data_IF_158074669158
#
_entry.id   IF_158074669158
#
_cell.length_a   1.000
_cell.length_b   1.000
_cell.length_c   1.000
_cell.angle_alpha   90.00
_cell.angle_beta   90.00
_cell.angle_gamma   90.00
#
_symmetry.space_group_name_H-M   'P 1'
#
loop_
_entity.id
_entity.type
_entity.pdbx_description
1 polymer ?
#
# COMPACT_ATOMS: atom_id res chain seq x y z
N UNK A 1 -15.18 -11.83 -2.01
CA UNK A 1 -14.66 -11.70 -3.77
C UNK A 1 -13.71 -13.35 -3.63
N UNK A 2 -13.52 -13.81 -5.44
CA UNK A 2 -13.15 -15.10 -5.00
C UNK A 2 -11.47 -14.63 -5.00
N UNK A 3 -10.73 -15.54 -4.38
CA UNK A 3 -9.18 -15.56 -4.58
C UNK A 3 -8.90 -16.81 -5.48
N UNK A 4 -7.22 -16.17 -6.10
CA UNK A 4 -6.95 -17.63 -6.95
C UNK A 4 -5.66 -17.63 -6.53
N UNK A 5 -5.11 -18.89 -6.84
CA UNK A 5 -3.70 -19.16 -7.25
C UNK A 5 -3.15 -19.33 -8.03
N UNK A 6 -2.10 -18.07 -8.68
CA UNK A 6 -1.59 -18.28 -9.86
C UNK A 6 -0.56 -18.13 -9.98
N UNK A 7 0.63 -18.72 -11.22
CA UNK A 7 1.54 -18.62 -11.19
C UNK A 7 1.59 -17.42 -12.31
N UNK A 8 1.89 -16.38 -11.91
CA UNK A 8 2.66 -15.03 -12.67
C UNK A 8 3.71 -15.07 -12.87
N UNK A 9 4.24 -14.79 -14.79
CA UNK A 9 5.42 -14.62 -15.34
C UNK A 9 5.68 -12.99 -15.01
N UNK A 10 7.08 -12.95 -14.46
CA UNK A 10 8.08 -11.57 -14.45
C UNK A 10 7.78 -10.95 -15.94
N UNK A 11 7.53 -9.63 -16.09
CA UNK A 11 7.64 -8.88 -16.95
C UNK A 11 8.92 -8.39 -16.38
N UNK A 12 9.18 -7.52 -15.60
CA UNK A 12 10.40 -6.58 -14.95
C UNK A 12 10.50 -6.87 -13.63
N UNK A 13 11.68 -6.52 -13.43
CA UNK A 13 12.12 -6.22 -11.96
C UNK A 13 13.02 -4.87 -12.30
N UNK A 14 12.39 -3.65 -11.36
CA UNK A 14 13.31 -2.50 -11.77
C UNK A 14 13.73 -1.85 -10.16
N UNK A 15 15.33 -2.06 -9.84
CA UNK A 15 15.59 -1.44 -8.56
C UNK A 15 15.39 0.16 -8.78
N UNK A 16 14.24 0.62 -7.59
CA UNK A 16 14.03 1.62 -7.31
C UNK A 16 14.95 2.39 -6.14
N UNK A 17 15.87 1.54 -5.36
CA UNK A 17 16.61 2.16 -4.58
C UNK A 17 17.48 1.05 -4.48
N UNK A 18 18.73 1.43 -3.78
CA UNK A 18 19.42 0.26 -2.86
C UNK A 18 18.44 -1.15 -2.23
N UNK A 19 17.33 -0.46 -1.59
CA UNK A 19 16.30 -1.40 -0.85
C UNK A 19 14.81 -1.63 -1.22
N UNK A 20 14.67 -1.07 -2.52
CA UNK A 20 13.14 -0.87 -3.20
C UNK A 20 13.09 -1.60 -4.46
N UNK A 21 12.58 -2.76 -4.58
CA UNK A 21 12.26 -3.42 -6.10
C UNK A 21 11.18 -3.67 -6.47
N UNK A 22 10.96 -2.74 -7.95
CA UNK A 22 9.28 -2.80 -8.47
C UNK A 22 9.14 -4.14 -9.20
N UNK A 23 8.66 -5.03 -9.00
CA UNK A 23 8.00 -6.29 -9.71
C UNK A 23 7.40 -6.20 -10.47
N UNK A 24 6.80 -6.16 -11.96
CA UNK A 24 5.98 -6.17 -12.67
C UNK A 24 5.59 -7.77 -12.94
N UNK A 25 3.89 -8.16 -12.69
CA UNK A 25 3.83 -9.35 -13.46
C UNK A 25 2.78 -9.38 -14.01
N UNK A 26 2.65 -10.49 -15.26
CA UNK A 26 1.51 -10.56 -16.06
C UNK A 26 1.02 -12.20 -15.64
N UNK A 27 -0.38 -12.30 -16.73
CA UNK A 27 -0.70 -13.49 -17.38
C UNK A 27 -1.12 -13.52 -18.82
N UNK A 28 -1.04 -15.00 -19.13
CA UNK A 28 -1.75 -15.33 -20.22
C UNK A 28 -3.18 -14.54 -20.40
N UNK A 29 -3.97 -14.80 -19.15
CA UNK A 29 -5.30 -14.61 -19.10
C UNK A 29 -5.13 -13.10 -18.44
N UNK A 30 -6.51 -12.39 -18.25
CA UNK A 30 -6.78 -11.17 -17.91
C UNK A 30 -6.98 -11.48 -15.88
N UNK A 31 -6.08 -10.63 -15.47
CA UNK A 31 -6.02 -10.73 -14.35
C UNK A 31 -7.55 -10.35 -12.97
N UNK A 32 -7.65 -11.75 -12.37
CA UNK A 32 -9.00 -10.98 -11.47
C UNK A 32 -9.20 -9.91 -11.74
N UNK A 33 -10.28 -9.52 -10.82
CA UNK A 33 -10.54 -8.21 -10.24
C UNK A 33 -9.95 -7.63 -8.85
N UNK A 34 -9.34 -6.74 -8.79
CA UNK A 34 -8.67 -6.24 -7.16
C UNK A 34 -9.06 -5.08 -7.54
N UNK A 35 -9.44 -4.53 -5.87
CA UNK A 35 -9.35 -3.52 -5.27
C UNK A 35 -8.29 -2.86 -4.76
N UNK A 36 -8.75 -1.29 -4.54
CA UNK A 36 -7.47 -0.72 -4.02
C UNK A 36 -7.01 -1.05 -2.53
N UNK A 37 -5.74 -1.01 -2.08
CA UNK A 37 -5.73 -1.42 -1.12
C UNK A 37 -5.52 -3.00 -0.75
N UNK A 38 -5.60 -3.50 -1.66
CA UNK A 38 -5.22 -5.71 -1.48
C UNK A 38 -4.35 -5.56 -1.11
N UNK A 39 -4.04 -6.92 -1.41
CA UNK A 39 -2.76 -7.38 -1.22
C UNK A 39 -2.17 -8.59 -1.74
N UNK A 40 -1.39 -9.65 -2.05
CA UNK A 40 -1.01 -10.66 -2.83
C UNK A 40 -0.21 -11.37 -1.68
N UNK A 41 -0.25 -12.62 -1.08
CA UNK A 41 0.78 -13.64 -0.55
C UNK A 41 1.52 -14.28 -1.71
N UNK A 42 3.00 -13.55 -2.25
CA UNK A 42 3.77 -14.54 -3.34
C UNK A 42 4.85 -15.29 -2.02
N UNK A 43 4.85 -16.71 -2.44
CA UNK A 43 5.84 -17.67 -2.40
C UNK A 43 7.02 -17.22 -3.15
N UNK A 44 8.45 -17.73 -1.77
CA UNK A 44 9.63 -17.37 -2.33
C UNK A 44 10.07 -19.17 -2.93
N UNK A 45 10.35 -19.12 -3.63
CA UNK A 45 11.01 -20.19 -4.03
C UNK A 45 12.81 -20.21 -3.84
N UNK A 46 13.48 -21.27 -3.97
CA UNK A 46 14.44 -21.26 -3.79
C UNK A 46 15.32 -20.21 -2.12
N UNK A 47 14.49 -20.01 -1.33
CA UNK A 47 14.58 -20.16 0.02
C UNK A 47 14.59 -20.60 1.02
N UNK A 48 14.91 -21.77 1.22
CA UNK A 48 14.92 -22.70 1.86
C UNK A 48 14.45 -22.59 3.18
N UNK A 49 14.97 -21.20 4.55
CA UNK A 49 14.75 -20.54 5.45
C UNK A 49 13.49 -20.01 5.12
N UNK A 50 12.76 -19.35 4.33
CA UNK A 50 11.58 -18.65 3.92
C UNK A 50 9.97 -19.45 3.50
N UNK A 51 9.86 -20.18 4.67
CA UNK A 51 8.64 -21.09 4.74
C UNK A 51 7.50 -21.00 4.45
N UNK A 52 7.08 -19.38 5.00
CA UNK A 52 5.81 -18.76 4.59
C UNK A 52 6.05 -17.91 3.33
N UNK A 53 4.91 -17.85 2.85
CA UNK A 53 4.47 -16.44 1.99
C UNK A 53 5.06 -15.28 2.29
N UNK A 54 4.79 -14.41 1.51
CA UNK A 54 5.45 -12.87 1.42
C UNK A 54 4.03 -11.93 1.46
N UNK A 55 3.32 -11.59 2.63
CA UNK A 55 2.18 -10.42 2.07
C UNK A 55 3.00 -9.05 1.39
N UNK A 56 2.38 -8.91 0.01
CA UNK A 56 3.32 -7.84 -0.47
C UNK A 56 2.04 -7.07 -0.84
N UNK A 57 1.62 -5.50 -0.81
CA UNK A 57 0.47 -4.26 -1.22
C UNK A 57 0.82 -4.51 -2.50
N UNK A 58 -0.10 -4.55 -2.94
CA UNK A 58 -0.57 -4.31 -4.92
C UNK A 58 -0.59 -3.06 -4.98
N UNK A 59 0.68 -2.68 -5.37
CA UNK A 59 1.26 -1.35 -5.51
C UNK A 59 0.24 -0.76 -6.68
N UNK A 60 0.35 -1.54 -8.28
CA UNK A 60 -0.80 -1.01 -9.41
C UNK A 60 -0.81 -2.11 -9.76
N UNK A 61 -2.44 -1.80 -10.86
CA UNK A 61 -3.19 -2.97 -11.81
C UNK A 61 -3.18 -2.20 -13.35
N UNK A 62 -2.13 -2.44 -13.98
CA UNK A 62 -2.64 -1.84 -15.85
C UNK A 62 -3.79 -3.05 -16.16
N UNK A 63 -4.39 -2.44 -16.67
CA UNK A 63 -5.38 -2.97 -17.30
C UNK A 63 -5.14 -3.48 -18.73
N UNK A 64 -4.44 -2.29 -19.30
CA UNK A 64 -4.65 -2.41 -20.44
C UNK A 64 -3.32 -3.12 -21.00
N UNK A 65 -1.90 -3.18 -20.13
CA UNK A 65 -1.45 -4.45 -20.14
C UNK A 65 -1.16 -5.65 -19.72
N UNK A 66 -2.13 -5.89 -19.04
CA UNK A 66 -2.70 -6.73 -18.49
C UNK A 66 -1.41 -7.28 -17.56
N UNK A 67 -0.88 -5.81 -16.29
CA UNK A 67 0.24 -6.21 -14.97
C UNK A 67 -0.21 -5.95 -13.80
N UNK A 68 0.31 -6.68 -13.51
CA UNK A 68 0.26 -6.15 -11.41
C UNK A 68 1.55 -5.94 -11.31
N UNK A 69 1.62 -4.91 -10.15
CA UNK A 69 2.96 -4.25 -9.83
C UNK A 69 2.91 -4.43 -8.13
N UNK A 70 4.24 -5.21 -7.95
CA UNK A 70 4.51 -5.04 -6.99
C UNK A 70 5.46 -4.35 -6.24
N UNK A 71 5.75 -3.22 -5.25
CA UNK A 71 6.95 -3.06 -4.28
C UNK A 71 7.07 -3.01 -3.38
N UNK A 72 8.70 -3.89 -3.28
CA UNK A 72 8.90 -4.54 -2.62
C UNK A 72 10.21 -3.90 -1.70
N UNK A 73 9.93 -3.62 -0.86
CA UNK A 73 10.81 -3.35 0.26
C UNK A 73 12.30 -4.85 0.82
N UNK A 74 13.82 -4.46 0.14
CA UNK A 74 14.25 -5.61 0.69
C UNK A 74 14.84 -5.43 1.69
N UNK A 75 13.95 -5.93 2.46
CA UNK A 75 14.71 -6.49 3.66
C UNK A 75 14.82 -7.32 4.60
N UNK A 76 14.96 -8.81 4.29
CA UNK A 76 15.23 -9.83 4.52
C UNK A 76 15.10 -11.12 3.44
N UNK A 77 15.46 -12.26 4.13
CA UNK A 77 15.70 -13.19 2.91
C UNK A 77 14.70 -13.49 1.98
N UNK A 78 13.62 -13.61 2.07
CA UNK A 78 12.55 -13.48 0.93
C UNK A 78 12.48 -12.66 0.03
N UNK A 79 12.78 -11.15 0.49
CA UNK A 79 12.81 -10.49 -0.31
C UNK A 79 13.66 -10.44 -0.69
N UNK A 80 14.84 -10.12 -0.57
CA UNK A 80 16.10 -10.48 -1.49
C UNK A 80 16.07 -11.43 -2.25
N UNK A 81 15.21 -12.93 -2.19
CA UNK A 81 15.34 -13.64 -3.36
C UNK A 81 13.95 -13.03 -4.60
N UNK A 82 13.05 -12.59 -3.92
CA UNK A 82 12.52 -11.92 -4.85
C UNK A 82 12.94 -10.30 -5.96
N UNK A 83 13.64 -9.78 -5.06
CA UNK A 83 14.66 -9.00 -5.64
C UNK A 83 15.63 -9.75 -6.60
N UNK A 84 16.03 -10.64 -6.90
CA UNK A 84 16.81 -11.62 -8.00
C UNK A 84 16.10 -11.92 -9.14
N UNK A 85 14.72 -12.28 -8.59
CA UNK A 85 14.07 -12.71 -10.17
C UNK A 85 14.37 -11.69 -11.23
N UNK A 86 14.42 -12.43 -12.90
CA UNK A 86 14.16 -12.12 -13.94
C UNK A 86 13.41 -12.10 -14.97
N UNK A 87 12.92 -11.64 -15.63
CA UNK A 87 12.29 -11.88 -16.99
C UNK A 87 12.17 -12.78 -17.65
N UNK A 88 10.60 -13.41 -16.73
CA UNK A 88 10.26 -14.37 -17.69
C UNK A 88 9.91 -15.87 -16.21
N UNK A 89 10.47 -15.89 -15.11
CA UNK A 89 10.64 -16.29 -14.16
C UNK A 89 9.07 -16.29 -14.19
N UNK A 90 8.74 -17.48 -13.21
CA UNK A 90 7.33 -17.49 -12.93
C UNK A 90 7.17 -17.20 -11.51
N UNK A 91 6.21 -16.33 -10.59
CA UNK A 91 5.98 -15.69 -9.58
C UNK A 91 4.77 -16.46 -9.19
N UNK A 92 4.50 -17.54 -8.05
CA UNK A 92 3.61 -17.91 -7.57
C UNK A 92 2.76 -17.24 -6.54
N UNK A 93 1.34 -16.89 -6.82
CA UNK A 93 0.69 -15.42 -6.21
C UNK A 93 -0.35 -15.77 -5.76
N UNK A 94 -0.57 -15.56 -4.54
CA UNK A 94 -2.35 -15.72 -4.13
C UNK A 94 -2.95 -14.35 -3.86
N UNK A 95 -4.15 -14.33 -4.32
CA UNK A 95 -4.49 -12.73 -5.14
C UNK A 95 -6.11 -13.32 -5.58
N UNK A 96 -6.85 -11.77 -5.40
CA UNK A 96 -6.55 -10.99 -4.10
C UNK A 96 -7.02 -11.11 -2.77
N UNK A 97 -5.70 -10.31 -1.97
CA UNK A 97 -6.56 -10.99 -0.49
C UNK A 97 -7.07 -9.27 0.30
N UNK A 98 -7.45 -9.33 1.62
CA UNK A 98 -7.78 -8.29 1.87
C UNK A 98 -9.30 -7.77 1.23
N UNK A 99 -9.71 -6.45 2.34
CA UNK A 99 -10.45 -5.75 1.72
C UNK A 99 -9.89 -4.54 1.28
N UNK A 100 -10.25 -3.77 0.54
CA UNK A 100 -9.80 -2.17 0.04
C UNK A 100 -10.42 -1.28 0.54
N UNK A 101 -9.82 0.36 0.18
CA UNK A 101 -9.69 1.08 0.25
C UNK A 101 -11.47 1.73 -0.08
N UNK A 102 -12.08 2.55 0.61
CA UNK A 102 -13.21 3.14 0.12
C UNK A 102 -13.46 4.29 -0.59
N UNK A 103 -13.85 3.59 -1.38
CA UNK A 103 -14.35 4.59 -2.86
C UNK A 103 -14.73 5.69 -2.76
N UNK A 104 -15.08 7.03 -3.48
CA UNK A 104 -15.85 7.76 -3.46
C UNK A 104 -17.17 7.69 -3.98
N UNK A 105 -18.19 8.63 -2.96
CA UNK A 105 -19.67 8.49 -3.03
C UNK A 105 -19.86 9.43 -4.61
N UNK A 106 -19.35 10.36 -4.35
CA UNK A 106 -19.61 11.54 -5.26
C UNK A 106 -18.19 12.33 -5.95
N UNK A 107 -18.60 12.28 -7.11
CA UNK A 107 -17.69 13.44 -7.90
C UNK A 107 -17.07 14.70 -7.14
N UNK A 108 -15.76 15.36 -7.09
CA UNK A 108 -14.83 16.18 -6.70
C UNK A 108 -14.76 16.08 -5.22
N UNK A 109 -15.08 14.86 -4.27
CA UNK A 109 -14.44 14.32 -3.05
C UNK A 109 -13.00 14.74 -3.12
N UNK A 110 -12.68 15.12 -2.19
CA UNK A 110 -11.00 15.57 -2.06
C UNK A 110 -10.55 14.17 -0.81
N UNK A 111 -9.55 13.85 -1.31
CA UNK A 111 -9.14 12.17 -0.60
C UNK A 111 -7.22 12.68 -0.23
N UNK A 112 -7.08 13.19 0.90
CA UNK A 112 -5.47 12.57 1.18
C UNK A 112 -5.17 12.04 1.60
N UNK A 113 -3.94 11.18 0.84
CA UNK A 113 -3.31 10.17 0.64
C UNK A 113 -2.12 9.78 1.03
N UNK A 114 -1.77 9.21 2.55
CA UNK A 114 -0.71 10.11 3.24
C UNK A 114 0.12 8.42 3.49
N UNK A 115 1.50 8.65 2.67
CA UNK A 115 2.30 7.54 2.58
C UNK A 115 3.63 7.65 3.54
N UNK A 116 4.16 6.70 3.99
CA UNK A 116 5.51 6.62 4.26
C UNK A 116 6.42 5.18 4.04
N UNK A 117 7.58 5.91 3.38
CA UNK A 117 8.12 4.49 2.52
C UNK A 117 7.52 3.73 1.89
N UNK A 118 7.99 2.23 2.14
CA UNK A 118 7.33 1.56 1.28
C UNK A 118 5.57 1.40 1.14
N UNK A 119 5.30 1.76 2.31
CA UNK A 119 3.98 2.27 2.42
C UNK A 119 3.24 2.86 1.68
N UNK A 120 4.13 3.32 0.70
CA UNK A 120 3.28 4.48 -0.62
C UNK A 120 2.41 3.22 -1.53
N UNK A 121 3.11 2.31 -1.35
CA UNK A 121 2.27 0.99 -2.43
C UNK A 121 1.15 0.98 -2.63
N UNK A 122 0.32 0.88 -1.93
CA UNK A 122 -1.31 0.64 -1.87
C UNK A 122 -2.08 1.95 -2.42
N UNK A 123 -1.15 3.11 -2.12
CA UNK A 123 -1.79 4.79 -2.37
C UNK A 123 -1.98 4.81 -3.69
N UNK A 124 -0.66 4.12 -4.53
CA UNK A 124 -0.88 4.27 -6.20
C UNK A 124 -2.08 3.88 -7.24
N UNK A 125 -2.28 2.79 -7.19
CA UNK A 125 -3.85 2.11 -7.47
C UNK A 125 -5.21 3.00 -6.96
N UNK A 126 -5.01 3.21 -5.97
CA UNK A 126 -5.97 3.92 -5.34
C UNK A 126 -5.69 5.16 -5.60
N UNK A 127 -4.83 6.07 -5.93
CA UNK A 127 -5.07 7.57 -6.45
C UNK A 127 -5.40 7.29 -7.98
N UNK A 128 -4.99 6.52 -8.59
CA UNK A 128 -5.42 6.31 -10.03
C UNK A 128 -6.54 5.80 -10.05
N UNK A 129 -7.36 5.66 -9.65
CA UNK A 129 -9.31 4.62 -9.51
C UNK A 129 -9.81 6.10 -8.66
N UNK A 130 -9.57 6.81 -7.94
CA UNK A 130 -9.84 7.71 -6.92
C UNK A 130 -10.52 9.41 -8.09
N UNK A 131 -9.10 9.34 -9.20
CA UNK A 131 -8.83 10.65 -10.16
C UNK A 131 -10.18 9.87 -11.68
N UNK A 132 -9.96 8.39 -11.93
CA UNK A 132 -10.90 8.08 -12.47
C UNK A 132 -12.43 8.02 -12.70
N UNK A 133 -12.97 7.83 -11.26
CA UNK A 133 -14.04 8.59 -10.74
C UNK A 133 -14.43 9.84 -10.50
N UNK A 134 -13.57 10.74 -10.66
CA UNK A 134 -13.64 11.94 -10.81
C UNK A 134 -13.65 12.92 -8.97
N UNK A 135 -13.00 11.96 -8.22
CA UNK A 135 -11.96 12.44 -7.08
C UNK A 135 -11.20 13.45 -7.14
N UNK A 136 -10.48 13.88 -5.90
CA UNK A 136 -9.37 15.14 -6.04
C UNK A 136 -8.32 14.08 -5.14
N UNK A 137 -7.66 13.42 -5.40
CA UNK A 137 -6.37 12.90 -5.09
C UNK A 137 -5.27 13.37 -4.87
N UNK A 138 -4.93 14.10 -3.55
CA UNK A 138 -3.61 14.77 -3.26
C UNK A 138 -2.65 13.60 -2.22
N UNK A 139 -2.17 13.54 -2.67
CA UNK A 139 -0.56 12.45 -1.65
C UNK A 139 0.10 13.30 -1.66
N UNK A 140 0.61 12.69 0.01
CA UNK A 140 1.07 13.04 1.24
C UNK A 140 2.40 12.27 1.54
N UNK A 141 3.40 12.22 0.77
CA UNK A 141 4.64 11.24 1.02
C UNK A 141 5.76 11.67 1.86
N UNK A 142 5.83 10.91 2.97
CA UNK A 142 6.62 10.65 3.88
C UNK A 142 8.21 10.11 3.42
N UNK A 143 9.41 10.26 3.73
CA UNK A 143 10.85 9.80 3.77
C UNK A 143 11.29 10.36 4.93
N UNK A 144 12.72 9.32 4.72
CA UNK A 144 13.65 9.76 5.75
C UNK A 144 14.59 11.16 4.87
N UNK A 145 14.77 10.39 3.56
CA UNK A 145 15.93 11.58 2.94
C UNK A 145 14.60 11.49 1.51
N UNK A 146 15.61 12.55 0.68
CA UNK A 146 15.13 12.52 -0.52
C UNK A 146 15.36 10.90 -1.52
N UNK A 147 16.01 10.55 -0.92
CA UNK A 147 16.66 8.72 -1.69
C UNK A 147 15.58 8.22 -1.52
N UNK A 148 15.07 8.08 -0.23
CA UNK A 148 13.96 7.23 0.25
C UNK A 148 12.45 7.56 -0.64
N UNK A 149 12.40 8.73 -1.12
CA UNK A 149 11.16 8.82 -2.10
C UNK A 149 11.10 8.33 -2.92
N UNK A 150 9.53 6.95 -3.28
CA UNK A 150 9.55 6.34 -4.24
C UNK A 150 8.70 6.55 -5.48
N UNK A 151 8.57 6.69 -6.66
CA UNK A 151 7.50 6.89 -7.40
C UNK A 151 7.24 7.83 -7.70
N UNK A 152 7.71 9.21 -7.31
CA UNK A 152 7.26 10.40 -7.50
C UNK A 152 6.51 11.00 -8.62
N UNK A 153 7.12 10.53 -9.80
CA UNK A 153 6.48 10.71 -11.44
C UNK A 153 5.45 9.93 -11.83
N UNK A 154 5.13 8.77 -10.59
CA UNK A 154 4.01 7.97 -11.17
C UNK A 154 3.24 8.54 -10.14
N UNK A 155 2.99 8.85 -9.09
CA UNK A 155 2.01 9.50 -8.38
C UNK A 155 1.53 11.15 -9.07
N UNK A 156 2.00 11.88 -9.38
CA UNK A 156 1.87 13.01 -10.03
C UNK A 156 1.03 12.66 -11.22
N UNK A 157 1.11 11.30 -11.65
CA UNK A 157 0.16 11.28 -13.18
C UNK A 157 -1.55 11.71 -12.35
N UNK A 158 -1.31 11.10 -11.03
CA UNK A 158 -3.14 10.91 -10.63
C UNK A 158 -3.63 12.17 -9.80
N UNK A 159 -2.32 12.57 -9.35
CA UNK A 159 -2.69 13.79 -8.46
C UNK A 159 -1.57 14.67 -7.57
N UNK A 160 -2.27 15.18 -7.19
CA UNK A 160 -0.99 16.84 -6.56
C UNK A 160 -0.23 15.52 -5.60
N UNK A 161 0.88 15.75 -5.51
CA UNK A 161 2.24 15.19 -4.52
C UNK A 161 2.87 16.65 -3.70
N UNK A 162 2.63 16.19 -2.71
CA UNK A 162 3.11 16.85 -1.63
C UNK A 162 4.24 16.33 -1.08
N UNK A 163 5.82 16.87 -0.67
CA UNK A 163 6.70 15.41 0.30
C UNK A 163 6.99 16.11 1.58
N UNK A 164 7.25 15.28 2.30
CA UNK A 164 7.85 15.84 3.91
C UNK A 164 9.60 14.80 3.51
N UNK A 165 10.56 15.38 4.09
CA UNK A 165 11.99 14.69 4.37
C UNK A 165 12.01 15.07 6.08
N UNK A 166 12.54 13.92 7.03
CA UNK A 166 12.81 14.14 8.25
C UNK A 166 14.22 15.16 8.11
N UNK A 167 14.92 14.78 7.48
CA UNK A 167 16.54 15.89 7.27
C UNK A 167 16.05 17.15 6.01
N UNK A 168 14.80 17.40 5.41
CA UNK A 168 14.53 18.65 4.90
C UNK A 168 15.32 18.54 3.69
N UNK A 169 15.80 16.96 2.72
CA UNK A 169 16.67 16.87 1.68
C UNK A 169 15.67 17.10 0.56
N UNK A 170 14.27 17.18 0.76
CA UNK A 170 13.13 17.27 -0.53
C UNK A 170 11.58 17.79 0.18
N UNK A 171 11.05 18.39 -0.43
CA UNK A 171 10.10 18.81 0.72
C UNK A 171 9.79 19.59 1.59
N UNK A 172 8.98 19.58 2.59
CA UNK A 172 9.07 20.00 3.34
C UNK A 172 9.90 19.36 4.55
N UNK A 173 10.54 19.84 5.77
CA UNK A 173 11.65 19.35 7.02
C UNK A 173 10.25 18.48 7.18
N UNK A 174 10.43 17.49 8.35
CA UNK A 174 9.91 16.64 9.50
C UNK A 174 9.20 15.65 8.59
N UNK A 175 8.08 15.38 9.61
CA UNK A 175 7.22 14.41 9.41
C UNK A 175 5.72 14.54 8.36
N UNK A 176 5.25 13.83 7.63
CA UNK A 176 4.09 14.28 7.30
C UNK A 176 2.94 15.01 8.06
N UNK A 177 2.54 14.59 9.31
CA UNK A 177 1.72 15.51 10.00
C UNK A 177 2.45 17.03 10.55
N UNK A 178 3.39 16.81 10.16
CA UNK A 178 4.20 18.70 10.16
C UNK A 178 4.32 19.67 8.73
N UNK A 179 3.68 19.00 7.70
CA UNK A 179 3.36 19.48 6.37
C UNK A 179 2.25 20.46 6.59
N UNK A 180 2.27 21.59 5.98
CA UNK A 180 1.63 22.85 5.75
C UNK A 180 -0.06 22.84 5.16
N UNK A 181 0.07 21.90 4.67
CA UNK A 181 -1.27 21.57 3.63
C UNK A 181 -2.23 21.10 4.93
N UNK A 182 -1.91 20.67 6.16
CA UNK A 182 -2.97 20.00 6.48
C UNK A 182 -3.22 21.32 7.60
N UNK A 183 -2.94 22.21 7.04
CA UNK A 183 -3.06 23.36 8.19
C UNK A 183 -3.97 24.59 7.01
N UNK A 184 -3.76 24.46 5.89
CA UNK A 184 -4.71 25.28 4.96
C UNK A 184 -5.55 24.38 3.78
N UNK A 185 -5.52 23.40 3.71
CA UNK A 185 -6.57 22.47 3.11
C UNK A 185 -7.50 21.32 3.92
N UNK A 186 -8.79 21.56 3.20
CA UNK A 186 -9.79 20.76 3.75
C UNK A 186 -9.79 19.33 2.94
N UNK A 187 -10.07 18.34 3.91
CA UNK A 187 -10.41 16.97 2.83
C UNK A 187 -10.91 15.95 3.14
N UNK A 188 -12.07 15.50 2.20
CA UNK A 188 -13.13 14.78 2.87
C UNK A 188 -13.05 12.94 3.59
N UNK A 189 -12.02 12.94 3.05
CA UNK A 189 -11.29 11.31 3.66
C UNK A 189 -9.77 11.16 3.76
N UNK A 190 -9.61 10.87 4.65
CA UNK A 190 -7.73 10.57 4.71
C UNK A 190 -7.41 9.48 4.95
N UNK A 191 -6.45 8.75 3.77
CA UNK A 191 -6.28 7.61 4.06
C UNK A 191 -4.69 6.76 3.98
N UNK A 192 -4.17 6.31 5.04
CA UNK A 192 -3.08 6.06 5.46
C UNK A 192 -2.44 4.57 5.50
N UNK A 193 -1.02 4.35 4.59
CA UNK A 193 -0.23 3.33 4.94
C UNK A 193 1.66 3.77 5.49
N UNK A 194 2.04 2.94 5.74
CA UNK A 194 3.56 3.03 6.44
C UNK A 194 3.79 2.84 7.82
N UNK A 195 4.78 3.13 8.37
CA UNK A 195 5.10 2.97 9.75
C UNK A 195 4.22 3.14 10.81
N UNK A 196 4.07 2.09 11.87
CA UNK A 196 2.84 2.24 12.83
C UNK A 196 2.60 3.39 13.77
N UNK A 197 3.36 4.33 14.22
CA UNK A 197 3.46 5.53 14.46
C UNK A 197 3.36 6.95 13.63
N UNK A 198 4.02 6.84 12.25
CA UNK A 198 3.43 7.99 11.36
C UNK A 198 1.83 7.43 10.70
N UNK A 199 1.04 5.95 11.18
CA UNK A 199 -0.58 5.95 10.94
C UNK A 199 -0.87 6.66 12.28
N UNK A 200 -0.83 6.26 13.08
CA UNK A 200 -1.26 6.91 14.20
C UNK A 200 -1.20 8.56 14.65
N UNK A 201 -0.28 8.72 13.66
CA UNK A 201 -0.22 10.17 14.41
C UNK A 201 -0.87 11.20 13.20
N UNK A 202 -1.53 10.71 11.94
CA UNK A 202 -2.20 10.95 10.77
C UNK A 202 -3.93 10.95 11.47
N UNK A 203 -3.69 9.67 11.87
CA UNK A 203 -5.05 9.15 12.46
C UNK A 203 -5.42 10.25 13.72
N UNK A 204 -4.98 10.84 14.51
CA UNK A 204 -4.62 11.87 15.51
C UNK A 204 -5.37 13.18 14.80
N UNK A 205 -4.31 13.54 13.58
CA UNK A 205 -4.61 14.43 13.08
C UNK A 205 -6.39 14.50 12.64
N UNK A 206 -6.75 13.47 11.94
CA UNK A 206 -7.86 13.07 11.25
C UNK A 206 -9.27 13.43 12.48
N UNK A 207 -8.64 12.57 13.34
CA UNK A 207 -9.84 12.65 14.21
C UNK A 207 -10.09 14.08 15.07
N UNK A 208 -8.62 15.18 15.21
CA UNK A 208 -9.14 16.66 15.51
C UNK A 208 -9.70 17.36 14.53
N UNK A 209 -9.86 16.97 13.14
CA UNK A 209 -10.04 17.53 12.30
C UNK A 209 -11.34 17.16 11.76
N UNK A 210 -12.01 16.34 12.74
CA UNK A 210 -13.26 15.64 12.26
C UNK A 210 -13.19 15.05 10.85
N UNK A 211 -12.23 14.45 10.21
CA UNK A 211 -12.30 13.75 8.42
C UNK A 211 -12.11 12.05 9.16
N UNK A 212 -12.99 12.08 8.94
CA UNK A 212 -13.18 10.03 8.28
C UNK A 212 -11.52 9.85 7.49
N UNK A 213 -10.92 8.90 8.47
CA UNK A 213 -9.92 8.21 8.23
C UNK A 213 -9.82 6.52 8.23
N UNK A 214 -9.12 6.24 6.99
CA UNK A 214 -8.46 4.52 7.12
C UNK A 214 -7.28 4.61 7.04
N UNK A 215 -6.81 3.43 7.38
CA UNK A 215 -5.05 3.32 7.64
C UNK A 215 -5.38 1.49 7.05
N UNK A 216 -4.35 1.56 6.16
CA UNK A 216 -3.55 0.15 5.42
C UNK A 216 -2.46 -0.17 6.52
N UNK A 217 -3.40 -1.81 7.48
CA UNK A 217 -2.00 -1.93 8.15
C UNK A 217 -1.72 -3.16 7.71
N UNK A 218 -0.33 -3.49 8.25
CA UNK A 218 0.90 -4.51 8.01
C UNK A 218 1.67 -5.39 9.25
N UNK A 219 0.19 -6.11 9.11
CA UNK A 219 0.52 -7.12 10.56
C UNK A 219 1.38 -8.42 9.71
N UNK A 220 2.01 -9.07 10.60
CA UNK A 220 2.52 -10.52 10.53
C UNK A 220 1.82 -11.08 9.88
N UNK A 221 1.65 -11.96 8.74
CA UNK A 221 0.86 -13.09 8.40
C UNK A 221 1.67 -14.24 7.98
N UNK A 222 0.48 -14.94 8.19
CA UNK A 222 0.88 -16.57 7.60
C UNK A 222 0.35 -17.18 6.68
N UNK A 223 -1.10 -17.18 6.93
CA UNK A 223 -1.64 -18.07 5.49
C UNK A 223 -2.57 -17.09 4.92
N UNK A 224 -3.03 -15.59 4.99
CA UNK A 224 -3.61 -14.81 3.88
C UNK A 224 -5.24 -14.66 3.68
N UNK A 225 -5.93 -15.75 4.81
CA UNK A 225 -7.13 -16.55 4.61
C UNK A 225 -7.34 -16.14 6.55
N UNK A 226 -7.31 -15.60 7.31
CA UNK A 226 -7.87 -15.30 8.37
C UNK A 226 -8.07 -16.95 8.93
N UNK A 227 -7.67 -17.85 8.37
CA UNK A 227 -7.29 -19.38 9.52
C UNK A 227 -6.33 -18.89 10.68
N UNK A 228 -5.36 -18.40 10.53
CA UNK A 228 -4.45 -18.98 11.17
C UNK A 228 -4.07 -18.10 12.67
N UNK A 229 -4.72 -16.92 12.58
CA UNK A 229 -4.87 -15.99 13.58
C UNK A 229 -3.32 -15.45 13.69
N UNK A 230 -2.53 -15.61 13.28
CA UNK A 230 -1.31 -14.65 13.27
C UNK A 230 -1.23 -12.71 12.60
N UNK A 231 -2.34 -12.27 12.20
CA UNK A 231 -2.34 -11.17 12.02
C UNK A 231 -3.27 -10.39 12.63
N UNK A 232 -4.31 -10.89 13.50
CA UNK A 232 -4.78 -10.46 14.46
C UNK A 232 -4.61 -9.07 15.15
N UNK A 233 -5.25 -7.99 14.82
CA UNK A 233 -5.38 -6.57 15.70
C UNK A 233 -6.98 -6.46 16.13
N UNK A 234 -6.37 -6.03 17.66
CA UNK A 234 -7.17 -5.61 18.60
C UNK A 234 -8.13 -4.11 18.25
N UNK A 235 -9.36 -4.46 18.03
CA UNK A 235 -10.40 -3.85 17.90
C UNK A 235 -11.76 -3.53 18.49
N UNK A 236 -12.10 -2.35 18.36
CA UNK A 236 -13.48 -2.07 19.14
C UNK A 236 -14.87 -2.79 18.75
N UNK A 237 -14.56 -3.80 18.01
CA UNK A 237 -15.37 -4.68 17.42
C UNK A 237 -14.76 -6.41 17.81
N UNK A 238 -13.95 -6.48 18.73
CA UNK A 238 -13.19 -7.37 19.32
C UNK A 238 -12.07 -7.60 18.40
N UNK A 239 -11.22 -9.07 18.05
CA UNK A 239 -10.46 -9.52 17.22
C UNK A 239 -10.50 -9.67 16.15
N UNK A 240 -9.65 -8.76 14.86
CA UNK A 240 -10.45 -9.19 13.46
C UNK A 240 -8.82 -9.48 12.91
N UNK A 241 -8.83 -10.37 11.89
CA UNK A 241 -7.94 -10.48 11.01
C UNK A 241 -7.30 -10.16 9.92
N UNK A 242 -6.21 -9.28 10.56
CA UNK A 242 -5.64 -8.14 9.01
C UNK A 242 -6.13 -8.76 7.28
N UNK A 243 -5.64 -9.97 7.40
CA UNK A 243 -5.41 -10.16 6.20
C UNK A 243 -6.94 -11.13 5.39
N UNK A 244 -7.90 -10.55 6.45
CA UNK A 244 -9.45 -11.20 5.91
C UNK A 244 -10.33 -10.09 6.27
N UNK A 245 -10.46 -9.50 7.25
CA UNK A 245 -11.56 -8.16 7.76
C UNK A 245 -10.85 -6.59 7.46
N UNK A 246 -9.10 -6.75 7.24
CA UNK A 246 -8.43 -5.87 6.90
C UNK A 246 -7.69 -5.99 4.98
N UNK A 247 -7.01 -5.78 5.22
CA UNK A 247 -5.68 -4.58 5.38
C UNK A 247 -6.33 -3.57 6.16
N UNK A 248 -7.36 -2.70 5.53
CA UNK A 248 -7.69 -1.41 5.34
C UNK A 248 -8.63 -1.28 6.44
N UNK A 249 -8.67 -0.89 7.48
CA UNK A 249 -9.86 -0.24 8.91
C UNK A 249 -9.64 1.00 9.16
N UNK A 250 -11.11 1.08 9.25
CA UNK A 250 -11.70 2.81 9.65
C UNK A 250 -10.95 3.03 10.95
N UNK A 251 -10.07 4.04 11.26
CA UNK A 251 -9.06 4.28 12.47
C UNK A 251 -10.34 4.59 13.58
N UNK A 252 -11.66 4.58 13.56
CA UNK A 252 -12.51 4.54 14.72
C UNK A 252 -12.95 3.31 14.95
N UNK A 253 -12.64 2.00 14.24
CA UNK A 253 -12.20 0.62 14.66
C UNK A 253 -10.89 0.42 15.77
N UNK A 254 -9.85 0.90 15.81
CA UNK A 254 -8.49 0.98 16.28
C UNK A 254 -8.86 0.95 17.74
N UNK A 255 -8.13 0.48 18.50
CA UNK A 255 -7.62 0.95 19.77
C UNK A 255 -6.39 1.98 19.86
N UNK A 256 -6.48 2.83 19.60
CA UNK A 256 -5.44 3.90 19.17
C UNK A 256 -5.91 4.96 19.68
N UNK A 257 -4.87 5.15 21.07
CA UNK A 257 -5.15 7.00 21.55
C UNK A 257 -4.43 7.71 21.57
#
# INVERSE_FOLDING_TARGET
>A
MKKYILDLKVVSVEPLSDKHVLIKLTDDKALPEILPGQFVEVRVDHSPATMLRRPISINFVDREQNQLWLLVAVVGDGTRQLSKLQQGDMLNCMLPLGNGFTMPTAPGQRYLLVGGGVGVAPLLYFGKLLKDQGADPVFLLGARTATDLLELDEFAKYGRVCITTEDGSAGEQGFVTNHSILQHEHFDMISTCGPKPMMMSVARYAKKADVECEVSLENKMACGVGACLCCVEKTVKGNQCVCKDGPVINVKNLLWD
#
